data_IF_797777202434
#
_entry.id   IF_797777202434
#
_cell.length_a   1.000
_cell.length_b   1.000
_cell.length_c   1.000
_cell.angle_alpha   90.00
_cell.angle_beta   90.00
_cell.angle_gamma   90.00
#
_symmetry.space_group_name_H-M   'P 1'
#
loop_
_entity.id
_entity.type
_entity.pdbx_description
1 polymer ?
#
# COMPACT_ATOMS: atom_id res chain seq x y z
N UNK A 1 -26.17 6.80 -25.96
CA UNK A 1 -25.68 5.27 -25.55
C UNK A 1 -25.17 4.58 -26.21
N UNK A 2 -24.68 4.50 -27.47
CA UNK A 2 -23.43 4.20 -27.87
C UNK A 2 -22.06 3.72 -27.32
N UNK A 3 -21.46 4.89 -27.19
CA UNK A 3 -20.28 5.22 -26.11
C UNK A 3 -19.94 4.88 -24.64
N UNK A 4 -20.75 4.55 -24.31
CA UNK A 4 -21.03 3.78 -22.78
C UNK A 4 -21.16 2.53 -23.22
N UNK A 5 -21.15 2.12 -24.22
CA UNK A 5 -21.35 0.67 -24.30
C UNK A 5 -19.81 0.03 -24.58
N UNK A 6 -19.51 1.16 -25.43
CA UNK A 6 -18.07 0.81 -26.26
C UNK A 6 -16.82 1.23 -24.63
N UNK A 7 -17.16 1.90 -23.72
CA UNK A 7 -16.32 1.81 -22.63
C UNK A 7 -16.75 0.70 -21.93
N UNK A 8 -17.69 0.47 -21.92
CA UNK A 8 -17.90 -1.32 -20.85
C UNK A 8 -17.11 -2.08 -21.24
N UNK A 9 -16.96 -1.98 -22.87
CA UNK A 9 -16.23 -2.49 -23.11
C UNK A 9 -14.97 -2.99 -23.38
N UNK A 10 -14.28 -1.71 -23.24
CA UNK A 10 -13.13 -1.58 -23.46
C UNK A 10 -12.28 -1.84 -21.77
N UNK A 11 -13.17 -1.54 -20.69
CA UNK A 11 -12.97 -1.57 -19.36
C UNK A 11 -12.63 -3.17 -18.93
N UNK A 12 -13.94 -3.83 -19.96
CA UNK A 12 -13.76 -5.28 -19.74
C UNK A 12 -12.37 -5.96 -20.45
N UNK A 13 -11.94 -5.58 -21.54
CA UNK A 13 -10.68 -5.94 -22.03
C UNK A 13 -9.62 -5.63 -21.27
N UNK A 14 -9.18 -4.47 -20.96
CA UNK A 14 -8.40 -4.03 -20.12
C UNK A 14 -8.32 -4.82 -18.78
N UNK A 15 -9.29 -4.56 -18.01
CA UNK A 15 -9.78 -5.34 -16.73
C UNK A 15 -9.13 -7.41 -17.05
N UNK A 16 -9.64 -8.24 -17.81
CA UNK A 16 -9.29 -9.62 -18.74
C UNK A 16 -8.08 -9.55 -18.70
N UNK A 17 -7.10 -8.30 -19.37
CA UNK A 17 -5.73 -8.53 -19.74
C UNK A 17 -5.11 -8.56 -18.56
N UNK A 18 -5.65 -7.53 -17.49
CA UNK A 18 -4.72 -7.24 -16.32
C UNK A 18 -5.07 -8.73 -15.37
N UNK A 19 -6.06 -9.17 -15.69
CA UNK A 19 -6.08 -10.21 -14.73
C UNK A 19 -5.35 -11.57 -15.36
N UNK A 20 -5.71 -11.57 -16.56
CA UNK A 20 -4.64 -12.55 -17.33
C UNK A 20 -3.02 -12.32 -16.88
N UNK A 21 -2.56 -11.04 -16.61
CA UNK A 21 -1.22 -10.74 -16.39
C UNK A 21 -0.81 -10.96 -14.98
N UNK A 22 -1.91 -10.84 -14.07
CA UNK A 22 -1.72 -11.02 -12.79
C UNK A 22 -1.41 -12.93 -13.10
N UNK A 23 -2.00 -13.67 -13.49
CA UNK A 23 -2.25 -14.78 -13.17
C UNK A 23 -0.70 -15.47 -14.01
N UNK A 24 -0.58 -14.88 -15.16
CA UNK A 24 0.84 -15.20 -16.04
C UNK A 24 2.15 -14.64 -15.34
N UNK A 25 2.22 -13.56 -14.51
CA UNK A 25 3.49 -12.94 -14.21
C UNK A 25 2.94 -12.26 -12.48
N UNK A 26 2.86 -13.21 -11.57
CA UNK A 26 2.28 -12.45 -10.39
C UNK A 26 2.71 -11.20 -10.11
N UNK A 27 4.21 -11.72 -9.91
CA UNK A 27 5.58 -11.25 -9.00
C UNK A 27 5.09 -9.62 -10.24
N UNK A 28 6.09 -9.66 -11.28
CA UNK A 28 5.87 -8.38 -12.06
C UNK A 28 4.38 -7.50 -12.09
N UNK A 29 3.72 -8.13 -12.44
CA UNK A 29 2.25 -7.42 -12.55
C UNK A 29 1.74 -6.45 -10.95
N UNK A 30 2.43 -6.86 -10.15
CA UNK A 30 1.96 -6.51 -8.65
C UNK A 30 3.04 -5.81 -8.51
N UNK A 31 4.10 -5.83 -8.54
CA UNK A 31 5.36 -4.51 -8.39
C UNK A 31 4.86 -4.05 -9.16
N UNK A 32 4.48 -3.59 -10.52
CA UNK A 32 4.46 -2.78 -11.28
C UNK A 32 3.48 -1.59 -11.02
N UNK A 33 2.12 -2.14 -10.48
CA UNK A 33 0.81 -1.68 -10.08
C UNK A 33 1.11 -1.24 -8.95
N UNK A 34 1.83 -1.96 -8.10
CA UNK A 34 1.93 -1.42 -6.30
C UNK A 34 2.94 -0.18 -6.89
N UNK A 35 3.77 0.04 -8.00
CA UNK A 35 4.66 1.07 -8.20
C UNK A 35 4.07 2.26 -8.86
N UNK A 36 3.00 1.88 -9.69
CA UNK A 36 1.89 3.05 -9.93
C UNK A 36 1.07 4.20 -8.85
N UNK A 37 0.51 2.84 -8.35
CA UNK A 37 -0.54 2.79 -7.01
C UNK A 37 0.58 4.01 -6.40
N UNK A 38 1.52 3.80 -5.96
CA UNK A 38 2.22 4.38 -4.58
C UNK A 38 3.05 5.73 -5.53
N UNK A 39 3.31 5.63 -6.58
CA UNK A 39 3.26 6.83 -7.02
C UNK A 39 2.38 8.05 -7.21
N UNK A 40 1.30 7.64 -7.81
CA UNK A 40 0.35 8.37 -8.24
C UNK A 40 -0.33 8.70 -6.95
N UNK A 41 -0.44 8.03 -5.30
CA UNK A 41 -1.01 8.03 -4.45
C UNK A 41 -0.28 8.68 -3.84
N UNK A 42 1.08 9.27 -3.86
CA UNK A 42 1.83 10.14 -3.61
C UNK A 42 1.25 11.77 -3.94
N UNK A 43 1.15 11.62 -5.43
CA UNK A 43 1.09 12.83 -6.06
C UNK A 43 -0.26 13.51 -5.86
N UNK A 44 -1.34 12.67 -5.86
CA UNK A 44 -2.41 12.72 -5.00
C UNK A 44 -2.73 13.37 -3.97
N UNK A 45 -2.18 13.23 -2.85
CA UNK A 45 -1.76 13.63 -1.75
C UNK A 45 -0.84 15.11 -1.68
N UNK A 46 0.13 15.70 -2.53
CA UNK A 46 0.81 16.29 -2.63
C UNK A 46 -0.10 17.56 -3.64
N UNK A 47 -1.29 17.20 -4.04
CA UNK A 47 -2.03 18.17 -5.25
C UNK A 47 -3.19 18.43 -3.64
N UNK A 48 -3.81 17.46 -3.02
CA UNK A 48 -4.41 18.12 -2.02
C UNK A 48 -3.91 18.41 -0.96
N UNK A 49 -2.84 18.69 -0.95
CA UNK A 49 -1.87 19.63 0.42
C UNK A 49 -1.91 20.86 -0.27
N UNK A 50 -2.40 21.19 -1.53
CA UNK A 50 -2.08 22.52 -2.46
C UNK A 50 -0.82 22.91 -2.76
N UNK A 51 0.02 22.09 -2.27
CA UNK A 51 1.78 22.49 -2.91
C UNK A 51 2.18 22.82 -4.44
N UNK A 52 2.33 24.25 -4.26
CA UNK A 52 2.64 24.92 -5.71
C UNK A 52 3.30 24.25 -6.72
N UNK A 53 4.07 23.20 -6.19
CA UNK A 53 5.10 22.17 -6.80
C UNK A 53 5.35 20.68 -6.96
N UNK A 54 5.34 19.48 -7.62
CA UNK A 54 4.85 18.55 -7.27
C UNK A 54 6.31 18.18 -6.49
N UNK A 55 7.20 17.67 -5.62
CA UNK A 55 7.99 17.29 -5.19
C UNK A 55 8.22 15.35 -5.61
N UNK A 56 9.15 15.52 -6.78
CA UNK A 56 9.27 14.47 -7.37
C UNK A 56 10.47 13.55 -6.83
N UNK A 57 11.34 13.45 -5.87
CA UNK A 57 11.65 12.88 -5.00
C UNK A 57 11.21 12.19 -4.45
N UNK A 58 9.84 12.53 -3.68
CA UNK A 58 9.10 11.66 -2.81
C UNK A 58 8.29 11.09 -3.43
N UNK A 59 7.89 11.21 -4.77
CA UNK A 59 6.87 10.39 -6.06
C UNK A 59 8.24 8.96 -6.52
N UNK A 60 9.29 9.13 -6.73
CA UNK A 60 10.10 8.45 -7.01
C UNK A 60 10.27 7.66 -5.93
N UNK A 61 10.54 7.99 -4.40
CA UNK A 61 10.44 6.75 -3.17
C UNK A 61 9.36 6.15 -3.25
N UNK A 62 8.04 6.62 -3.21
CA UNK A 62 6.86 5.87 -3.21
C UNK A 62 7.05 5.12 -4.05
N UNK A 63 6.77 5.20 -5.55
CA UNK A 63 7.42 4.03 -6.47
C UNK A 63 7.95 3.07 -6.83
N UNK A 64 9.51 3.65 -6.11
CA UNK A 64 10.53 2.48 -6.18
C UNK A 64 10.28 1.72 -5.10
N UNK A 65 9.43 2.01 -3.73
CA UNK A 65 8.73 1.03 -2.53
C UNK A 65 7.65 0.43 -3.21
N UNK A 66 6.91 0.78 -3.92
CA UNK A 66 6.07 0.11 -4.54
C UNK A 66 6.40 -1.14 -5.42
N UNK A 67 7.26 -0.51 -6.24
CA UNK A 67 8.58 -1.70 -7.35
C UNK A 67 8.54 -2.93 -6.43
N UNK A 68 9.83 -2.28 -5.61
CA UNK A 68 10.45 -3.38 -4.69
C UNK A 68 9.86 -4.01 -3.83
N UNK A 69 9.07 -3.26 -2.84
CA UNK A 69 8.24 -4.31 -2.20
C UNK A 69 6.72 -4.25 -1.75
N UNK A 70 6.07 -3.44 -2.82
CA UNK A 70 4.57 -3.51 -2.30
C UNK A 70 3.68 -4.50 -3.15
N UNK A 71 4.77 -5.08 -4.44
CA UNK A 71 3.89 -6.42 -4.91
C UNK A 71 4.78 -7.55 -4.32
N UNK A 72 6.12 -7.71 -4.08
CA UNK A 72 6.94 -9.05 -4.24
C UNK A 72 7.00 -8.89 -2.48
N UNK A 73 6.78 -8.71 -1.53
CA UNK A 73 7.01 -8.96 -0.04
C UNK A 73 5.53 -9.42 0.35
N UNK A 74 4.42 -8.82 0.01
CA UNK A 74 3.43 -9.46 0.51
C UNK A 74 2.62 -10.79 -0.52
N UNK A 75 3.37 -10.77 -1.71
CA UNK A 75 3.13 -11.91 -2.45
C UNK A 75 3.95 -13.64 -1.83
N UNK A 76 5.42 -13.46 -1.25
CA UNK A 76 5.98 -14.04 -0.60
C UNK A 76 5.48 -14.46 0.84
N UNK A 77 4.43 -13.15 1.41
CA UNK A 77 4.87 -13.62 3.43
C UNK A 77 2.94 -14.41 2.79
N UNK A 78 2.55 -14.18 2.01
CA UNK A 78 1.24 -14.50 1.47
C UNK A 78 1.23 -16.20 1.09
N UNK A 79 2.03 -16.40 0.74
CA UNK A 79 2.63 -17.72 0.01
C UNK A 79 3.25 -18.82 1.59
N UNK A 80 3.87 -18.03 2.19
CA UNK A 80 4.41 -18.83 3.53
C UNK A 80 3.36 -18.72 4.48
N UNK A 81 2.68 -17.77 4.67
CA UNK A 81 1.20 -17.71 5.61
C UNK A 81 0.14 -19.54 5.29
N UNK A 82 0.02 -19.31 3.99
CA UNK A 82 -0.48 -20.45 3.14
C UNK A 82 -0.40 -21.74 3.80
N UNK A 83 1.42 -22.10 3.60
CA UNK A 83 1.95 -23.17 4.11
C UNK A 83 2.11 -23.14 5.40
N UNK A 84 2.25 -22.67 6.26
CA UNK A 84 2.39 -22.89 7.50
C UNK A 84 1.09 -23.39 8.40
N UNK A 85 0.13 -22.06 7.73
CA UNK A 85 -1.11 -22.52 9.17
C UNK A 85 -2.21 -23.69 8.16
N UNK A 86 -1.90 -23.97 6.91
CA UNK A 86 -2.87 -25.06 5.78
C UNK A 86 -4.12 -24.82 5.73
N UNK A 87 -5.10 -25.62 5.12
CA UNK A 87 -6.22 -25.79 5.08
C UNK A 87 -6.92 -26.56 6.49
N UNK A 88 -5.85 -27.50 6.90
CA UNK A 88 -6.10 -28.53 8.29
C UNK A 88 -6.33 -28.27 9.78
N UNK A 89 -6.37 -26.72 9.90
CA UNK A 89 -6.17 -26.27 11.10
C UNK A 89 -8.00 -25.89 11.13
N UNK A 90 -8.12 -25.97 12.60
CA UNK A 90 -9.06 -26.09 13.17
C UNK A 90 -9.88 -24.34 12.65
N UNK A 91 -9.73 -23.60 12.78
CA UNK A 91 -9.65 -22.13 12.23
C UNK A 91 -9.01 -21.57 11.62
N UNK A 92 -9.01 -21.61 10.41
CA UNK A 92 -7.23 -20.94 9.20
C UNK A 92 -7.92 -19.71 9.08
N UNK A 93 -8.87 -19.24 8.95
CA UNK A 93 -9.36 -17.49 8.63
C UNK A 93 -8.79 -17.20 10.02
N UNK A 94 -9.02 -17.60 11.27
CA UNK A 94 -8.71 -16.87 12.05
C UNK A 94 -6.87 -16.35 12.71
N UNK A 95 -6.62 -17.99 12.54
CA UNK A 95 -5.06 -17.87 12.41
C UNK A 95 -4.33 -17.26 11.43
N UNK A 96 -4.88 -17.20 10.35
CA UNK A 96 -4.28 -16.05 9.18
C UNK A 96 -4.41 -14.82 9.38
N UNK A 97 -5.61 -13.92 9.87
CA UNK A 97 -5.49 -13.06 10.13
C UNK A 97 -4.77 -12.56 11.74
N UNK A 98 -4.82 -13.45 12.34
CA UNK A 98 -3.75 -13.14 13.21
C UNK A 98 -2.66 -12.80 13.07
N UNK A 99 -2.19 -14.23 12.35
CA UNK A 99 -1.00 -13.61 11.86
C UNK A 99 -0.64 -12.50 10.92
N UNK A 100 -1.29 -12.34 9.94
CA UNK A 100 -1.18 -11.12 9.29
C UNK A 100 -1.43 -9.64 10.28
N UNK A 101 -1.82 -9.53 11.31
CA UNK A 101 -1.94 -8.44 12.13
C UNK A 101 -1.19 -8.43 12.88
N UNK A 102 -0.79 -9.06 13.36
CA UNK A 102 -0.02 -8.76 14.99
C UNK A 102 1.46 -8.97 14.27
N UNK A 103 1.96 -9.94 13.25
CA UNK A 103 3.68 -10.15 12.67
C UNK A 103 3.41 -9.51 11.27
N UNK A 104 2.55 -9.48 10.82
CA UNK A 104 2.84 -8.96 9.13
C UNK A 104 2.72 -7.33 9.35
N UNK A 105 1.86 -6.99 9.80
CA UNK A 105 1.41 -5.59 9.81
C UNK A 105 2.08 -4.69 10.63
N UNK A 106 2.93 -5.45 11.28
CA UNK A 106 3.81 -4.09 12.01
C UNK A 106 5.08 -4.37 11.56
N UNK A 107 5.27 -5.43 11.82
CA UNK A 107 6.98 -5.17 10.22
C UNK A 107 6.99 -4.65 8.94
N UNK A 108 6.03 -5.07 8.26
CA UNK A 108 6.05 -4.32 6.90
C UNK A 108 5.26 -2.79 7.50
N UNK A 109 4.71 -2.38 8.41
CA UNK A 109 4.49 -0.82 8.44
C UNK A 109 6.07 -0.04 8.90
N UNK A 110 6.87 -0.91 9.61
CA UNK A 110 7.94 -0.36 10.12
C UNK A 110 9.10 0.10 8.60
N UNK A 111 8.84 -0.81 8.07
CA UNK A 111 9.59 -1.42 6.54
C UNK A 111 9.44 0.05 5.51
N UNK A 112 7.89 0.18 6.00
CA UNK A 112 7.63 0.92 4.62
C UNK A 112 7.96 2.59 4.97
N UNK A 113 7.93 2.74 6.42
CA UNK A 113 7.88 4.26 6.47
C UNK A 113 9.66 4.28 6.99
N UNK A 114 10.65 3.35 7.41
CA UNK A 114 12.02 3.26 7.09
C UNK A 114 12.74 3.49 5.97
N UNK A 115 12.16 2.84 5.04
CA UNK A 115 12.75 2.77 3.50
C UNK A 115 12.41 3.90 2.62
N UNK A 116 10.68 4.23 2.88
CA UNK A 116 10.56 5.33 2.38
C UNK A 116 11.60 6.60 2.64
N UNK A 117 11.51 7.14 3.93
CA UNK A 117 12.48 8.00 4.93
C UNK A 117 14.12 7.71 3.97
N UNK A 118 14.12 6.39 3.46
CA UNK A 118 16.02 6.27 3.24
C UNK A 118 15.79 6.51 1.56
N UNK A 119 14.76 6.07 0.67
CA UNK A 119 14.79 6.54 -0.60
C UNK A 119 14.42 7.90 -1.05
N UNK A 120 13.80 8.31 0.00
CA UNK A 120 13.82 9.93 0.08
C UNK A 120 15.23 10.93 0.32
N UNK A 121 16.03 9.75 0.60
CA UNK A 121 17.79 10.20 0.41
C UNK A 121 17.97 10.95 2.73
N UNK A 122 17.16 10.65 3.09
CA UNK A 122 17.27 10.82 4.60
C UNK A 122 18.17 9.88 4.67
N UNK A 123 19.43 10.18 6.32
CA UNK A 123 20.41 8.98 6.49
C UNK A 123 19.50 8.20 7.56
N UNK A 124 20.62 7.31 8.16
CA UNK A 124 20.06 6.14 8.98
C UNK A 124 19.18 6.57 10.27
N UNK A 125 20.01 7.87 10.83
CA UNK A 125 19.29 8.11 12.63
C UNK A 125 17.98 8.88 11.73
N UNK A 126 18.14 9.48 10.96
CA UNK A 126 16.68 10.70 10.28
C UNK A 126 15.78 10.00 10.21
N UNK A 127 15.57 8.30 9.32
CA UNK A 127 14.91 7.55 8.85
C UNK A 127 14.30 6.76 10.20
N UNK A 128 15.23 6.77 11.00
CA UNK A 128 14.95 5.87 12.15
C UNK A 128 13.91 6.75 13.22
N UNK A 129 14.24 8.10 13.40
CA UNK A 129 13.59 8.83 14.13
C UNK A 129 11.89 9.40 13.38
N UNK A 130 12.34 9.51 12.29
CA UNK A 130 10.86 9.83 11.64
C UNK A 130 10.03 8.75 11.64
N UNK A 131 10.51 7.80 11.45
CA UNK A 131 9.67 6.34 11.52
C UNK A 131 9.38 5.66 12.68
N UNK A 132 10.00 5.63 13.74
CA UNK A 132 9.83 6.05 15.37
C UNK A 132 8.85 6.56 15.59
N UNK A 133 8.50 8.04 15.04
CA UNK A 133 8.05 8.92 15.47
C UNK A 133 6.20 8.71 14.82
N UNK A 134 6.33 8.12 13.68
CA UNK A 134 5.33 7.83 12.98
C UNK A 134 4.49 6.28 13.13
N UNK A 135 5.51 5.54 13.62
CA UNK A 135 5.01 4.24 13.80
C UNK A 135 3.67 3.28 14.36
N UNK A 136 3.28 4.04 15.47
CA UNK A 136 2.64 3.90 16.17
C UNK A 136 1.17 4.57 15.67
N UNK A 137 0.80 5.40 16.10
CA UNK A 137 -0.21 6.04 15.00
C UNK A 137 -0.89 6.14 13.53
N UNK A 138 0.70 5.71 12.55
CA UNK A 138 -0.01 4.58 11.29
C UNK A 138 -0.50 3.11 11.75
N UNK A 139 0.44 2.07 12.49
CA UNK A 139 -0.15 1.37 12.81
C UNK A 139 -1.24 1.02 13.34
N UNK A 140 -1.90 1.86 14.23
CA UNK A 140 -3.32 1.69 14.48
C UNK A 140 -4.41 2.48 13.43
N UNK A 141 -3.91 3.08 12.81
CA UNK A 141 -4.75 3.33 11.74
C UNK A 141 -4.75 2.56 10.83
N UNK A 142 -3.77 1.53 10.94
CA UNK A 142 -3.93 0.53 9.29
C UNK A 142 -4.64 -0.86 9.78
N UNK A 143 -4.65 -1.14 11.78
CA UNK A 143 -5.53 -2.00 12.19
C UNK A 143 -6.87 -1.62 12.27
N UNK A 144 -7.15 -0.36 12.03
CA UNK A 144 -8.69 0.01 12.08
C UNK A 144 -9.32 0.20 10.73
N UNK A 145 -8.46 0.49 9.95
CA UNK A 145 -8.96 1.05 8.39
C UNK A 145 -8.56 0.43 7.68
N UNK A 146 -7.52 -0.45 7.47
CA UNK A 146 -7.14 -1.56 6.47
C UNK A 146 -7.92 -3.01 6.81
N UNK A 147 -8.43 -3.43 8.41
CA UNK A 147 -9.52 -4.52 8.69
C UNK A 147 -10.52 -4.23 8.30
N UNK A 148 -11.07 -2.98 8.37
CA UNK A 148 -12.30 -2.81 8.49
C UNK A 148 -12.78 -3.24 6.53
N UNK A 149 -11.49 -2.55 5.84
CA UNK A 149 -11.57 -2.20 4.48
C UNK A 149 -11.55 -4.05 4.27
N UNK A 150 -10.65 -4.84 4.50
CA UNK A 150 -10.33 -5.86 4.37
C UNK A 150 -11.19 -6.90 4.49
N UNK A 151 -12.22 -6.56 5.59
CA UNK A 151 -13.60 -7.43 5.57
C UNK A 151 -14.81 -7.43 4.77
N UNK A 152 -14.79 -5.83 4.71
CA UNK A 152 -15.52 -5.60 3.86
C UNK A 152 -15.60 -6.09 2.18
N UNK A 153 -14.10 -6.39 2.09
CA UNK A 153 -13.92 -6.47 0.72
C UNK A 153 -13.93 -8.29 0.31
N UNK A 154 -13.95 -8.91 1.56
CA UNK A 154 -14.04 -10.55 1.38
C UNK A 154 -15.45 -10.52 1.36
N UNK A 155 -16.40 -9.77 2.02
CA UNK A 155 -17.91 -9.92 2.47
C UNK A 155 -18.80 -9.74 1.07
N UNK A 156 -18.38 -8.56 0.39
CA UNK A 156 -19.11 -7.68 -0.75
C UNK A 156 -18.52 -8.04 -2.18
N UNK A 157 -17.40 -8.32 -1.79
CA UNK A 157 -17.08 -8.10 -3.17
C UNK A 157 -16.16 -10.13 -3.68
N UNK A 158 -16.48 -9.93 -5.58
CA UNK A 158 -16.20 -11.50 -6.00
C UNK A 158 -15.35 -11.50 -5.41
N UNK A 159 -14.46 -12.79 -5.76
CA UNK A 159 -13.06 -12.95 -5.97
C UNK A 159 -12.14 -12.77 -6.63
N UNK A 160 -12.81 -12.71 -7.86
CA UNK A 160 -11.98 -11.84 -9.03
C UNK A 160 -11.69 -10.64 -8.74
N UNK A 161 -12.89 -9.87 -8.18
CA UNK A 161 -12.65 -8.44 -8.24
C UNK A 161 -11.48 -7.96 -7.32
N UNK A 162 -11.46 -8.95 -5.85
CA UNK A 162 -11.03 -8.71 -4.81
C UNK A 162 -9.56 -7.90 -5.10
N UNK A 163 -8.62 -8.15 -5.77
CA UNK A 163 -7.45 -7.78 -6.27
C UNK A 163 -7.49 -5.81 -6.46
N UNK A 164 -8.71 -6.02 -7.47
CA UNK A 164 -9.19 -4.44 -7.38
C UNK A 164 -8.98 -3.48 -6.86
N UNK A 165 -10.25 -4.06 -5.32
CA UNK A 165 -10.25 -3.29 -4.80
C UNK A 165 -9.49 -2.91 -3.96
N UNK A 166 -8.38 -4.28 -3.36
CA UNK A 166 -7.01 -3.80 -2.56
C UNK A 166 -6.32 -2.91 -3.42
N UNK A 167 -6.32 -2.53 -4.64
CA UNK A 167 -5.18 -1.76 -5.25
C UNK A 167 -5.86 -0.37 -5.07
N UNK A 168 -6.94 -0.13 -4.78
CA UNK A 168 -7.93 1.15 -4.91
C UNK A 168 -7.36 1.61 -3.34
N UNK A 169 -7.67 0.25 -2.34
CA UNK A 169 -7.27 0.98 -0.84
C UNK A 169 -5.91 0.98 -0.56
N UNK A 170 -5.08 0.23 -1.70
CA UNK A 170 -3.48 0.51 -1.46
C UNK A 170 -3.45 2.20 -2.24
N UNK A 171 -4.20 2.94 -2.72
CA UNK A 171 -4.32 4.18 -2.94
C UNK A 171 -4.47 4.88 -2.05
N UNK A 172 -5.50 4.88 -1.52
CA UNK A 172 -6.07 5.85 -0.34
C UNK A 172 -4.99 5.53 0.72
N UNK A 173 -4.32 4.78 0.89
CA UNK A 173 -3.24 4.63 1.79
C UNK A 173 -2.17 4.83 1.63
N UNK A 174 -1.89 5.32 0.09
CA UNK A 174 -0.56 5.48 -0.43
C UNK A 174 -0.60 7.41 0.25
N UNK A 175 -2.10 7.51 -0.59
CA UNK A 175 -2.48 9.35 0.17
C UNK A 175 -2.17 9.82 1.64
N UNK A 176 -2.74 9.11 2.56
CA UNK A 176 -2.80 8.51 3.96
C UNK A 176 -1.44 9.19 4.34
N UNK A 177 -0.37 7.60 4.09
CA UNK A 177 1.05 7.89 4.20
C UNK A 177 2.00 8.77 4.25
N UNK A 178 1.61 9.31 2.60
CA UNK A 178 2.48 10.32 2.14
C UNK A 178 2.28 11.93 3.05
N UNK A 179 1.14 11.82 3.39
CA UNK A 179 0.18 13.17 3.94
C UNK A 179 0.51 13.19 5.85
N UNK A 180 0.91 12.09 5.91
CA UNK A 180 1.05 11.90 7.67
C UNK A 180 2.82 12.21 7.51
N UNK A 181 3.55 11.42 6.70
CA UNK A 181 5.13 12.18 6.46
C UNK A 181 5.50 13.45 6.48
N UNK A 182 4.54 13.65 5.58
CA UNK A 182 4.85 15.52 5.05
C UNK A 182 4.05 16.22 6.75
N UNK A 183 3.29 15.83 7.28
CA UNK A 183 2.78 16.92 8.36
C UNK A 183 3.65 16.45 9.25
N UNK A 184 4.40 15.15 9.50
CA UNK A 184 5.38 15.49 10.63
C UNK A 184 6.76 16.14 10.07
N UNK A 185 7.08 15.98 8.94
CA UNK A 185 8.26 16.96 8.50
C UNK A 185 7.78 18.54 8.36
N UNK A 186 6.63 19.03 8.20
CA UNK A 186 6.56 20.28 8.73
C UNK A 186 6.41 20.54 10.15
N UNK A 187 6.16 19.82 10.88
CA UNK A 187 5.87 19.95 12.50
C UNK A 187 7.51 20.15 13.05
N UNK A 188 8.37 19.34 12.45
CA UNK A 188 10.50 18.91 12.91
C UNK A 188 10.97 20.66 12.71
N UNK A 189 10.50 20.84 11.39
CA UNK A 189 11.24 22.14 10.81
C UNK A 189 10.39 23.96 11.75
N UNK A 190 9.24 23.28 12.26
CA UNK A 190 8.48 24.72 12.79
C UNK A 190 9.19 24.45 14.71
N UNK A 191 9.01 23.40 15.01
CA UNK A 191 10.34 23.56 16.49
C UNK A 191 11.66 23.55 16.34
N UNK A 192 12.34 23.80 15.51
CA UNK A 192 13.51 23.97 16.09
C UNK A 192 14.25 25.40 15.02
N UNK A 193 13.06 26.32 14.99
CA UNK A 193 12.89 27.64 14.32
C UNK A 193 12.60 28.77 15.41
N UNK A 194 12.49 27.83 16.78
CA UNK A 194 12.16 28.63 18.45
C UNK A 194 12.98 28.45 19.13
#
# INVERSE_FOLDING_TARGET
>A
MSLSKSLKRTAFFLLSDYLQAIYLNPIRTKALTSCVIAALGNVSSQCASGNKRIDWNSVKAFGLFGLIFGGTVPHFFFILLEKLVGNASKNPVIIKLAIERLLYAPFYQFLSLYMLARFEGKNHLEAYKQMSRLYWGVLQTNWTYLTTFTLLNLWLVPPMLRVLVVNCIGFFWSIYLASARRKQEAGSKGSSSD
#
